data_IF_351845195755
#
_entry.id   IF_351845195755
#
_cell.length_a   1.000
_cell.length_b   1.000
_cell.length_c   1.000
_cell.angle_alpha   90.00
_cell.angle_beta   90.00
_cell.angle_gamma   90.00
#
_symmetry.space_group_name_H-M   'P 1'
#
loop_
_entity.id
_entity.type
_entity.pdbx_description
1 polymer ?
#
# COMPACT_ATOMS: atom_id res chain seq x y z
N UNK A 1 5.14 -35.78 -2.22
CA UNK A 1 5.16 -34.41 -2.64
C UNK A 1 4.68 -33.33 -3.29
N UNK A 2 4.28 -34.21 -4.53
CA UNK A 2 3.67 -33.56 -5.41
C UNK A 2 2.81 -32.81 -4.80
N UNK A 3 1.10 -33.09 -3.91
CA UNK A 3 0.14 -32.72 -4.26
C UNK A 3 0.39 -31.63 -2.90
N UNK A 4 0.89 -31.19 -2.63
CA UNK A 4 1.07 -30.31 -1.31
C UNK A 4 1.52 -28.67 -2.39
N UNK A 5 2.23 -29.03 -3.10
CA UNK A 5 2.50 -27.52 -3.90
C UNK A 5 1.87 -27.15 -5.16
N UNK A 6 0.77 -27.84 -5.49
CA UNK A 6 -0.19 -27.62 -6.42
C UNK A 6 -1.78 -27.79 -5.94
N UNK A 7 -1.85 -27.85 -4.59
CA UNK A 7 -3.28 -27.66 -3.90
C UNK A 7 -3.76 -26.30 -4.32
N UNK A 8 -5.14 -26.52 -4.72
CA UNK A 8 -6.18 -25.36 -5.25
C UNK A 8 -6.38 -24.66 -4.11
N UNK A 9 -6.28 -23.33 -3.69
CA UNK A 9 -6.80 -22.09 -2.86
C UNK A 9 -8.49 -22.75 -2.26
N UNK A 10 -8.54 -22.41 -1.49
CA UNK A 10 -9.90 -22.82 -0.92
C UNK A 10 -10.93 -22.44 -1.52
N UNK A 11 -12.44 -22.33 -1.27
CA UNK A 11 -13.11 -22.16 -2.31
C UNK A 11 -13.62 -20.73 -1.75
N UNK A 12 -13.57 -20.21 -0.38
CA UNK A 12 -13.61 -19.09 0.16
C UNK A 12 -12.84 -18.14 0.11
N UNK A 13 -11.41 -18.50 -0.37
CA UNK A 13 -10.24 -17.90 -0.84
C UNK A 13 -10.55 -17.42 -2.33
N UNK A 14 -10.82 -18.38 -3.05
CA UNK A 14 -11.16 -17.93 -4.31
C UNK A 14 -12.84 -16.84 -4.46
N UNK A 15 -13.35 -17.08 -3.52
CA UNK A 15 -14.50 -16.21 -3.78
C UNK A 15 -13.93 -14.85 -2.98
N UNK A 16 -12.97 -14.58 -2.19
CA UNK A 16 -12.44 -13.47 -1.90
C UNK A 16 -12.04 -12.73 -2.97
N UNK A 17 -10.90 -13.39 -3.67
CA UNK A 17 -10.48 -12.88 -4.92
C UNK A 17 -11.13 -12.14 -6.11
N UNK A 18 -11.91 -13.36 -6.24
CA UNK A 18 -13.27 -12.38 -7.01
C UNK A 18 -13.69 -10.88 -6.54
N UNK A 19 -14.17 -11.04 -4.94
CA UNK A 19 -14.61 -9.80 -5.31
C UNK A 19 -13.41 -8.63 -4.48
N UNK A 20 -12.73 -9.19 -4.61
CA UNK A 20 -11.35 -7.81 -5.01
C UNK A 20 -11.38 -7.84 -5.90
N UNK A 21 -10.99 -8.50 -7.11
CA UNK A 21 -10.80 -8.37 -8.57
C UNK A 21 -11.74 -7.34 -9.15
N UNK A 22 -13.06 -7.21 -8.45
CA UNK A 22 -14.33 -7.00 -8.60
C UNK A 22 -14.08 -5.59 -8.10
N UNK A 23 -13.70 -4.98 -6.89
CA UNK A 23 -13.70 -3.79 -6.35
C UNK A 23 -12.02 -3.24 -7.16
N UNK A 24 -11.03 -3.81 -7.45
CA UNK A 24 -10.08 -3.30 -8.30
C UNK A 24 -10.31 -3.08 -9.56
N UNK A 25 -10.90 -3.70 -10.05
CA UNK A 25 -11.37 -3.29 -11.06
C UNK A 25 -12.70 -1.99 -11.44
N UNK A 26 -13.33 -1.87 -10.57
CA UNK A 26 -13.66 -0.46 -10.15
C UNK A 26 -12.65 0.59 -9.86
N UNK A 27 -11.97 0.19 -9.30
CA UNK A 27 -11.13 1.81 -8.89
C UNK A 27 -10.11 1.58 -10.04
N UNK A 28 -9.55 1.03 -10.84
CA UNK A 28 -9.08 0.86 -12.01
C UNK A 28 -9.66 1.86 -12.92
N UNK A 29 -11.44 1.68 -13.26
CA UNK A 29 -11.86 2.35 -13.89
C UNK A 29 -12.13 3.64 -13.61
N UNK A 30 -12.64 3.90 -12.05
CA UNK A 30 -12.12 5.29 -11.46
C UNK A 30 -11.34 6.46 -11.50
N UNK A 31 -10.16 5.54 -11.49
CA UNK A 31 -9.06 6.31 -11.59
C UNK A 31 -8.83 6.38 -12.85
N UNK A 32 -8.78 6.26 -13.82
CA UNK A 32 -8.76 6.15 -15.25
C UNK A 32 -9.84 7.41 -15.92
N UNK A 33 -11.10 7.33 -15.43
CA UNK A 33 -12.14 8.37 -15.90
C UNK A 33 -11.80 9.37 -15.43
N UNK A 34 -10.77 9.71 -13.84
CA UNK A 34 -10.50 10.74 -13.05
C UNK A 34 -8.97 11.51 -13.88
N UNK A 35 -8.43 10.65 -14.69
CA UNK A 35 -7.27 11.03 -15.23
C UNK A 35 -7.79 11.17 -17.01
N UNK A 36 -8.48 10.68 -17.55
CA UNK A 36 -8.84 10.97 -18.95
C UNK A 36 -9.82 12.41 -18.77
N UNK A 37 -11.18 12.04 -17.70
CA UNK A 37 -12.01 13.37 -17.73
C UNK A 37 -12.20 14.36 -18.30
N UNK A 38 -10.71 15.02 -17.44
CA UNK A 38 -10.33 16.46 -18.31
C UNK A 38 -10.00 16.78 -19.46
N UNK A 39 -9.37 15.77 -20.23
CA UNK A 39 -9.55 15.96 -21.51
C UNK A 39 -10.72 15.72 -22.88
N UNK A 40 -11.60 15.29 -22.03
CA UNK A 40 -12.92 15.15 -22.58
C UNK A 40 -13.90 16.05 -22.35
N UNK A 41 -13.88 16.64 -21.37
CA UNK A 41 -15.00 17.60 -21.03
C UNK A 41 -14.96 18.93 -20.86
N UNK A 42 -14.26 19.44 -21.95
CA UNK A 42 -14.15 21.26 -22.66
C UNK A 42 -13.41 21.87 -21.22
N UNK A 43 -13.32 21.60 -20.12
CA UNK A 43 -13.62 22.46 -19.05
C UNK A 43 -11.81 22.54 -18.89
N UNK A 44 -11.48 23.50 -18.95
CA UNK A 44 -9.53 23.86 -18.87
C UNK A 44 -9.56 23.76 -17.43
N UNK A 45 -9.48 22.33 -17.00
CA UNK A 45 -8.11 22.24 -15.71
C UNK A 45 -7.34 22.41 -15.85
N UNK A 46 -6.42 23.46 -14.28
CA UNK A 46 -5.20 23.53 -14.74
C UNK A 46 -4.48 22.37 -14.38
N UNK A 47 -3.68 21.74 -15.62
CA UNK A 47 -2.79 20.99 -15.99
C UNK A 47 -1.59 20.92 -15.12
N UNK A 48 -1.62 21.74 -13.83
CA UNK A 48 0.59 21.46 -13.51
C UNK A 48 0.70 20.45 -12.77
N UNK A 49 2.20 19.84 -12.98
CA UNK A 49 2.23 18.73 -12.54
C UNK A 49 2.77 18.62 -10.66
N UNK A 50 3.68 20.20 -11.24
CA UNK A 50 4.23 20.56 -10.03
C UNK A 50 4.17 22.09 -10.07
N UNK A 51 3.58 22.65 -8.55
CA UNK A 51 3.58 23.97 -8.56
C UNK A 51 4.90 24.33 -7.43
N UNK A 52 5.36 25.18 -7.75
CA UNK A 52 6.21 26.24 -7.06
C UNK A 52 5.16 27.01 -6.05
N UNK A 53 5.47 27.12 -4.00
CA UNK A 53 5.07 27.44 -3.00
C UNK A 53 6.22 28.39 -2.62
N UNK A 54 5.90 29.38 -2.81
CA UNK A 54 6.99 29.85 -1.75
C UNK A 54 6.44 29.99 -0.18
N UNK A 55 6.62 29.75 0.58
CA UNK A 55 6.66 30.28 1.96
C UNK A 55 7.40 31.09 3.01
N UNK A 56 7.11 31.88 3.73
CA UNK A 56 8.05 32.26 4.81
C UNK A 56 8.40 31.33 5.73
N UNK A 57 9.24 31.33 6.13
CA UNK A 57 9.91 30.92 7.60
C UNK A 57 8.83 30.67 8.73
N UNK A 58 8.98 32.45 9.14
CA UNK A 58 8.25 32.70 10.49
C UNK A 58 7.44 33.82 10.09
N UNK A 59 6.27 33.98 10.79
CA UNK A 59 5.57 35.41 10.63
C UNK A 59 6.07 36.57 10.02
N UNK A 60 6.16 37.70 9.33
CA UNK A 60 6.93 38.37 9.05
C UNK A 60 8.30 38.63 8.45
N UNK A 61 8.71 37.19 8.25
CA UNK A 61 9.95 37.21 7.60
C UNK A 61 10.00 37.35 6.49
N UNK A 62 11.30 38.05 5.44
CA UNK A 62 11.42 37.76 3.81
C UNK A 62 11.03 36.07 3.61
N UNK A 63 10.73 36.10 2.79
CA UNK A 63 9.83 34.84 1.70
C UNK A 63 11.22 33.74 1.43
N UNK A 64 11.39 32.87 2.09
CA UNK A 64 12.24 31.81 2.19
C UNK A 64 12.73 31.58 0.32
N UNK A 65 13.86 31.37 0.09
CA UNK A 65 14.40 31.98 -1.23
C UNK A 65 14.20 30.09 -1.56
N UNK A 66 13.99 28.99 -0.99
CA UNK A 66 13.61 27.94 -1.51
C UNK A 66 11.97 27.52 -2.11
N UNK A 67 11.51 26.70 -3.03
CA UNK A 67 10.34 27.08 -2.63
C UNK A 67 9.58 25.72 -2.38
N UNK A 68 8.55 25.76 -1.71
CA UNK A 68 8.38 24.21 -1.70
C UNK A 68 7.37 23.30 -2.69
N UNK A 69 7.86 22.69 -3.42
CA UNK A 69 7.08 21.52 -4.51
C UNK A 69 5.74 20.64 -4.43
N UNK A 70 4.86 21.76 -4.44
CA UNK A 70 3.34 21.18 -4.67
C UNK A 70 3.74 20.26 -5.62
N UNK A 71 2.98 18.92 -5.01
CA UNK A 71 3.20 18.05 -6.68
C UNK A 71 1.40 18.35 -6.89
N UNK A 72 0.52 17.49 -8.20
CA UNK A 72 -0.51 18.10 -8.58
C UNK A 72 -1.29 16.06 -7.49
N UNK A 73 -1.40 16.03 -6.19
CA UNK A 73 -1.96 15.12 -5.09
C UNK A 73 -2.99 14.33 -6.20
N UNK A 74 -3.76 14.96 -6.52
CA UNK A 74 -5.52 14.38 -7.34
C UNK A 74 -4.77 13.67 -8.97
N UNK A 75 -3.89 14.29 -9.00
CA UNK A 75 -3.15 13.50 -10.84
C UNK A 75 -2.57 11.73 -10.39
N UNK A 76 -1.47 12.23 -9.55
CA UNK A 76 -0.25 11.65 -8.96
C UNK A 76 -0.94 10.53 -7.86
N UNK A 77 -2.04 10.90 -7.48
CA UNK A 77 -2.73 9.84 -6.81
C UNK A 77 -3.61 8.52 -7.28
N UNK A 78 -4.47 9.27 -8.47
CA UNK A 78 -4.81 8.41 -9.57
C UNK A 78 -4.37 7.55 -10.45
N UNK A 79 -2.95 7.96 -10.94
CA UNK A 79 -2.06 7.09 -11.41
C UNK A 79 -1.38 5.95 -10.40
N UNK A 80 -0.77 6.38 -9.26
CA UNK A 80 -0.65 5.41 -7.99
C UNK A 80 -2.07 4.06 -7.85
N UNK A 81 -3.45 4.92 -7.72
CA UNK A 81 -4.22 4.14 -7.68
C UNK A 81 -4.49 3.46 -8.65
N UNK A 82 -4.44 3.64 -9.70
CA UNK A 82 -4.61 2.87 -11.18
C UNK A 82 -3.35 1.85 -11.17
N UNK A 83 -2.19 2.20 -10.99
CA UNK A 83 -1.41 1.14 -12.04
C UNK A 83 -1.43 0.16 -10.36
N UNK A 84 -1.62 0.58 -8.78
CA UNK A 84 -1.58 -0.80 -7.57
C UNK A 84 -3.17 -1.35 -7.97
N UNK A 85 -4.51 -1.10 -8.58
CA UNK A 85 -5.28 -1.95 -8.88
C UNK A 85 -5.33 -2.90 -9.90
N UNK A 86 -4.34 -2.06 -10.94
CA UNK A 86 -3.84 -3.29 -12.51
C UNK A 86 -2.72 -4.17 -12.04
N UNK A 87 -1.83 -3.99 -11.02
CA UNK A 87 -1.20 -5.02 -10.53
C UNK A 87 -2.10 -5.91 -9.42
N UNK A 88 -2.68 -5.59 -8.56
CA UNK A 88 -3.44 -6.43 -7.89
C UNK A 88 -4.09 -7.46 -8.93
N UNK A 89 -5.01 -6.61 -9.69
CA UNK A 89 -5.56 -7.51 -10.50
C UNK A 89 -4.68 -8.47 -11.45
N UNK A 90 -3.69 -8.34 -12.27
CA UNK A 90 -3.13 -9.05 -12.26
C UNK A 90 -2.44 -10.00 -11.87
N UNK A 91 -2.41 -10.06 -10.39
CA UNK A 91 -2.03 -11.02 -9.46
C UNK A 91 -2.36 -11.94 -9.05
N UNK A 92 -4.25 -11.16 -9.07
CA UNK A 92 -5.21 -12.30 -9.05
C UNK A 92 -5.11 -12.95 -10.16
N UNK A 93 -5.54 -12.67 -11.30
CA UNK A 93 -5.48 -13.67 -12.05
C UNK A 93 -4.65 -14.68 -12.33
N UNK A 94 -3.17 -14.49 -11.71
CA UNK A 94 -1.91 -15.32 -11.98
C UNK A 94 -2.57 -16.62 -10.85
N UNK A 95 -3.01 -16.19 -9.85
CA UNK A 95 -3.61 -17.04 -8.80
C UNK A 95 -4.68 -18.31 -9.20
N UNK A 96 -5.64 -17.75 -10.37
CA UNK A 96 -6.99 -18.69 -10.58
C UNK A 96 -6.11 -19.77 -11.12
N UNK A 97 -5.37 -19.51 -12.40
CA UNK A 97 -4.81 -20.74 -13.06
C UNK A 97 -4.16 -21.89 -12.79
N UNK A 98 -3.13 -21.68 -12.13
CA UNK A 98 -2.01 -22.38 -10.87
C UNK A 98 -2.78 -23.97 -11.19
N UNK A 99 -3.89 -24.27 -10.79
CA UNK A 99 -4.78 -25.11 -10.18
C UNK A 99 -5.66 -26.15 -11.21
N UNK A 100 -5.30 -24.95 -12.31
CA UNK A 100 -5.51 -26.16 -14.20
C UNK A 100 -4.93 -26.76 -14.69
N UNK A 101 -3.26 -25.90 -14.57
CA UNK A 101 -2.86 -26.20 -16.03
C UNK A 101 -1.46 -26.60 -15.01
N UNK A 102 -0.36 -27.34 -15.19
CA UNK A 102 0.92 -27.54 -14.69
C UNK A 102 1.67 -26.66 -15.45
N UNK A 103 1.44 -26.24 -16.67
CA UNK A 103 2.32 -25.97 -17.47
C UNK A 103 1.72 -24.43 -16.95
N UNK A 104 0.99 -23.96 -16.96
CA UNK A 104 0.53 -22.60 -16.46
C UNK A 104 1.38 -22.49 -15.11
N UNK A 105 1.04 -23.71 -14.00
CA UNK A 105 1.59 -23.28 -12.51
C UNK A 105 3.23 -22.92 -12.81
N UNK A 106 3.85 -23.61 -13.74
CA UNK A 106 5.48 -23.61 -13.76
C UNK A 106 5.77 -22.23 -14.78
N UNK A 107 4.86 -21.70 -14.88
CA UNK A 107 5.32 -20.17 -15.74
C UNK A 107 4.93 -18.72 -15.14
N UNK A 108 3.87 -18.86 -14.04
CA UNK A 108 3.33 -18.14 -13.60
C UNK A 108 4.27 -17.16 -12.78
N UNK A 109 4.89 -16.25 -12.94
CA UNK A 109 5.34 -15.48 -12.13
C UNK A 109 4.49 -14.66 -10.73
N UNK A 110 3.97 -14.29 -10.03
CA UNK A 110 2.93 -13.90 -9.30
C UNK A 110 3.91 -12.76 -8.35
N UNK A 111 5.21 -12.98 -8.07
CA UNK A 111 6.08 -12.14 -7.11
C UNK A 111 6.18 -10.24 -7.89
N UNK A 112 5.97 -10.52 -9.09
CA UNK A 112 6.37 -9.62 -9.87
C UNK A 112 5.14 -8.27 -9.83
N UNK A 113 3.61 -8.76 -9.89
CA UNK A 113 2.79 -8.29 -9.84
C UNK A 113 2.27 -7.73 -8.04
N UNK A 114 2.81 -8.49 -7.01
CA UNK A 114 2.47 -8.43 -5.63
C UNK A 114 3.99 -7.46 -5.60
N UNK A 115 5.08 -7.49 -5.79
CA UNK A 115 5.52 -6.20 -5.69
C UNK A 115 5.32 -4.79 -6.25
N UNK A 116 4.77 -4.97 -7.53
CA UNK A 116 4.59 -3.84 -8.02
C UNK A 116 2.91 -2.86 -7.19
N UNK A 117 2.35 -3.83 -6.56
CA UNK A 117 1.07 -3.47 -5.92
C UNK A 117 1.57 -2.93 -4.76
N UNK A 118 2.32 -3.42 -4.10
CA UNK A 118 3.24 -2.47 -2.84
C UNK A 118 3.91 -1.65 -2.87
N UNK A 119 4.80 -1.40 -3.87
CA UNK A 119 5.35 -0.18 -4.88
C UNK A 119 3.99 0.99 -4.78
N UNK A 120 3.20 0.65 -5.62
CA UNK A 120 2.35 2.06 -5.72
C UNK A 120 1.05 2.17 -5.03
N UNK A 121 1.05 1.30 -3.64
CA UNK A 121 0.46 1.68 -2.47
C UNK A 121 1.07 2.17 -1.74
N UNK A 122 2.43 2.13 -1.32
CA UNK A 122 2.92 3.11 -0.64
C UNK A 122 3.66 3.89 -1.44
N UNK A 123 3.60 4.30 -2.58
CA UNK A 123 3.67 6.17 -3.51
C UNK A 123 2.19 6.55 -3.10
N UNK A 124 1.10 5.73 -3.30
CA UNK A 124 0.03 6.62 -2.72
C UNK A 124 0.32 6.78 -1.80
N UNK A 125 0.36 6.59 -0.54
CA UNK A 125 0.23 6.84 0.97
C UNK A 125 1.48 8.35 1.10
N UNK A 126 2.77 8.15 0.10
CA UNK A 126 3.52 8.92 0.38
C UNK A 126 3.09 10.36 -0.06
N UNK A 127 2.48 10.18 -1.61
CA UNK A 127 1.87 11.37 -2.31
C UNK A 127 0.68 12.20 -1.25
N UNK A 128 -0.33 11.19 -0.53
CA UNK A 128 -1.31 11.93 0.66
C UNK A 128 -0.45 12.34 1.84
N UNK A 129 0.32 11.76 2.38
CA UNK A 129 1.52 12.53 3.51
C UNK A 129 1.96 13.69 2.80
N UNK A 130 2.52 13.76 1.73
CA UNK A 130 2.67 15.16 0.71
C UNK A 130 1.98 16.56 0.90
N UNK A 131 0.66 15.99 0.68
CA UNK A 131 -0.88 16.40 0.45
C UNK A 131 -0.78 16.93 1.41
N UNK A 132 -0.79 16.22 2.42
CA UNK A 132 -1.79 16.77 4.28
C UNK A 132 -0.37 17.59 4.80
N UNK A 133 1.01 17.47 4.48
CA UNK A 133 1.89 18.29 5.09
C UNK A 133 1.99 19.91 4.21
N UNK A 134 1.51 19.94 2.60
CA UNK A 134 1.80 21.17 1.95
C UNK A 134 0.15 22.19 2.05
N UNK A 135 -0.80 21.03 2.31
CA UNK A 135 -2.16 22.06 2.53
C UNK A 135 -1.62 22.41 4.54
N UNK A 136 -0.80 22.04 4.94
CA UNK A 136 -0.65 22.54 6.38
C UNK A 136 0.20 23.64 6.25
N UNK A 137 1.02 23.94 5.30
CA UNK A 137 1.75 25.12 4.92
C UNK A 137 0.85 26.65 4.45
N UNK A 138 -0.19 26.06 3.65
CA UNK A 138 -1.43 26.60 3.04
C UNK A 138 -2.22 27.36 4.00
N UNK A 139 -2.79 26.59 5.04
CA UNK A 139 -3.56 26.25 6.33
C UNK A 139 -3.01 27.74 7.47
N UNK A 140 -2.40 28.90 7.09
CA UNK A 140 -2.05 30.14 8.36
C UNK A 140 -1.05 30.54 8.22
N UNK A 141 -1.23 31.88 7.47
CA UNK A 141 0.07 32.98 7.58
C UNK A 141 -0.42 34.10 8.44
N UNK A 142 -1.61 33.28 9.77
CA UNK A 142 -1.98 34.66 10.53
C UNK A 142 -2.08 33.60 11.95
N UNK A 143 -1.12 33.59 12.46
CA UNK A 143 -0.88 33.71 14.06
C UNK A 143 -0.23 34.24 14.91
N UNK A 144 0.10 35.88 15.30
CA UNK A 144 0.17 36.82 16.01
C UNK A 144 0.02 36.43 17.39
N UNK A 145 -0.25 34.94 18.23
CA UNK A 145 -0.44 35.40 19.63
C UNK A 145 -0.41 33.61 20.41
N UNK A 146 0.32 33.74 20.93
CA UNK A 146 -0.06 32.42 22.29
C UNK A 146 1.13 31.47 21.86
N UNK A 147 2.39 31.46 22.68
CA UNK A 147 3.51 30.50 23.08
C UNK A 147 3.14 29.60 24.28
N UNK A 148 2.05 28.44 24.11
CA UNK A 148 1.98 27.39 24.92
C UNK A 148 2.11 25.99 24.55
N UNK A 149 2.33 26.22 23.07
CA UNK A 149 2.05 24.17 22.68
C UNK A 149 3.47 24.06 21.62
N UNK A 150 4.55 23.69 22.50
CA UNK A 150 6.12 23.38 22.05
C UNK A 150 5.83 22.25 20.54
N UNK A 151 4.78 21.54 20.61
CA UNK A 151 4.75 21.00 19.44
C UNK A 151 3.76 21.63 17.73
N UNK A 152 3.65 22.46 18.32
CA UNK A 152 2.78 23.83 17.09
C UNK A 152 3.58 24.43 16.56
N UNK A 153 5.24 24.72 16.87
CA UNK A 153 6.06 25.37 16.73
C UNK A 153 6.65 24.72 15.18
N UNK A 154 6.90 23.14 14.66
CA UNK A 154 7.65 22.88 14.38
C UNK A 154 7.24 22.87 12.97
N UNK A 155 7.37 23.68 11.97
CA UNK A 155 7.36 23.86 10.54
C UNK A 155 8.50 23.23 9.84
N UNK A 156 8.50 22.15 9.60
CA UNK A 156 9.86 22.10 8.58
C UNK A 156 10.92 22.56 7.87
N UNK A 157 12.24 22.62 7.54
CA UNK A 157 11.91 23.98 6.47
C UNK A 157 11.72 22.81 4.91
N UNK A 158 11.54 23.68 3.88
CA UNK A 158 10.83 23.22 2.54
C UNK A 158 11.62 22.56 1.91
N UNK A 159 13.01 22.47 2.27
CA UNK A 159 14.59 21.89 1.55
C UNK A 159 14.04 20.49 2.05
N UNK A 160 14.01 20.51 3.69
CA UNK A 160 14.10 19.12 4.04
C UNK A 160 12.61 18.35 3.84
N UNK A 161 11.35 19.18 3.91
CA UNK A 161 10.36 18.48 3.11
C UNK A 161 10.48 18.24 1.84
N UNK A 162 10.90 18.79 0.51
CA UNK A 162 11.21 18.28 -1.20
C UNK A 162 12.10 17.01 -0.99
N UNK A 163 13.10 17.50 0.04
CA UNK A 163 14.32 16.44 0.30
C UNK A 163 13.70 15.03 0.38
N UNK A 164 12.91 14.82 1.92
CA UNK A 164 11.87 13.60 2.25
C UNK A 164 11.46 12.51 1.16
N UNK A 165 10.23 13.72 0.77
CA UNK A 165 9.35 13.39 -0.39
C UNK A 165 10.22 13.22 -1.69
N UNK A 166 11.29 13.65 -2.01
CA UNK A 166 11.92 13.27 -3.41
C UNK A 166 12.61 11.88 -3.06
N UNK A 167 13.22 11.77 -2.28
CA UNK A 167 14.53 11.05 -2.11
C UNK A 167 14.19 9.22 -1.63
N UNK A 168 13.58 9.65 -0.31
CA UNK A 168 12.58 8.48 0.24
C UNK A 168 11.77 7.52 -0.72
N UNK A 169 10.90 7.94 -1.52
CA UNK A 169 9.97 7.39 -2.04
C UNK A 169 11.00 6.65 -3.09
N UNK A 170 12.00 8.14 -3.91
CA UNK A 170 12.98 6.83 -4.97
C UNK A 170 13.83 5.71 -4.40
N UNK A 171 14.85 6.11 -3.08
CA UNK A 171 14.96 4.95 -2.56
C UNK A 171 14.12 3.73 -2.68
N UNK A 172 12.73 3.70 -1.70
CA UNK A 172 11.79 2.39 -1.91
C UNK A 172 11.67 2.33 -3.28
N UNK A 173 11.66 3.09 -4.27
CA UNK A 173 11.17 1.98 -5.56
C UNK A 173 12.55 1.18 -5.91
N UNK A 174 13.34 1.86 -5.78
CA UNK A 174 14.53 1.35 -6.29
C UNK A 174 14.75 0.01 -5.84
N UNK A 175 14.94 -0.30 -4.19
CA UNK A 175 14.90 -1.27 -2.96
C UNK A 175 13.85 -2.16 -3.53
N UNK A 176 12.71 -1.52 -4.02
CA UNK A 176 11.35 -2.15 -4.06
C UNK A 176 11.53 -3.24 -5.57
N UNK A 177 12.26 -2.27 -6.51
CA UNK A 177 12.20 -2.75 -7.61
C UNK A 177 13.40 -4.41 -7.53
N UNK A 178 14.64 -3.93 -6.99
CA UNK A 178 15.78 -4.40 -6.64
C UNK A 178 15.00 -6.23 -5.94
N UNK A 179 14.46 -5.97 -5.32
CA UNK A 179 13.91 -6.83 -4.94
C UNK A 179 12.77 -7.83 -5.31
N UNK A 180 11.98 -7.46 -6.84
CA UNK A 180 11.24 -7.62 -7.50
C UNK A 180 12.06 -8.34 -8.52
N UNK A 181 13.61 -7.87 -8.91
CA UNK A 181 14.11 -8.56 -10.23
C UNK A 181 14.95 -9.63 -9.42
N UNK A 182 15.38 -9.52 -8.14
CA UNK A 182 16.64 -10.76 -7.64
C UNK A 182 15.42 -11.70 -6.84
N UNK A 183 14.35 -11.47 -6.80
CA UNK A 183 13.04 -12.83 -6.32
C UNK A 183 12.68 -13.12 -7.61
N UNK A 184 12.18 -12.21 -9.00
CA UNK A 184 11.90 -13.03 -10.13
C UNK A 184 13.07 -13.79 -10.96
N UNK A 185 14.51 -14.04 -10.59
CA UNK A 185 15.41 -14.75 -11.23
C UNK A 185 15.31 -15.63 -9.86
N UNK A 186 15.44 -15.68 -8.69
CA UNK A 186 15.24 -16.59 -7.56
C UNK A 186 14.22 -17.63 -7.96
N UNK A 187 13.30 -17.21 -8.17
CA UNK A 187 12.04 -17.69 -8.38
C UNK A 187 12.13 -18.70 -9.45
N UNK A 188 12.91 -18.27 -10.92
CA UNK A 188 13.19 -18.86 -11.82
C UNK A 188 13.64 -20.10 -11.82
N UNK A 189 14.94 -20.06 -11.00
CA UNK A 189 15.59 -20.74 -10.63
C UNK A 189 15.33 -21.94 -10.04
N UNK A 190 14.53 -22.05 -9.04
CA UNK A 190 13.22 -23.06 -8.56
C UNK A 190 12.11 -23.72 -9.10
N UNK A 191 11.91 -22.38 -10.45
CA UNK A 191 10.63 -23.41 -11.41
C UNK A 191 11.66 -24.01 -12.15
N UNK A 192 12.53 -23.74 -12.99
CA UNK A 192 13.30 -24.27 -13.76
C UNK A 192 13.78 -26.08 -13.40
N UNK A 193 14.26 -25.77 -12.14
CA UNK A 193 14.42 -27.16 -11.38
C UNK A 193 13.10 -27.77 -11.10
N UNK A 194 12.42 -27.42 -10.59
CA UNK A 194 10.85 -28.27 -10.66
C UNK A 194 10.28 -28.61 -12.15
N UNK A 195 10.38 -28.24 -13.03
CA UNK A 195 10.27 -28.46 -14.73
C UNK A 195 11.37 -29.76 -14.92
N UNK A 196 12.86 -29.78 -14.45
CA UNK A 196 13.23 -30.64 -14.42
C UNK A 196 13.33 -32.17 -13.78
N UNK A 197 13.00 -31.85 -12.53
CA UNK A 197 12.09 -32.92 -11.63
C UNK A 197 10.74 -33.84 -12.10
N UNK A 198 10.19 -33.02 -12.46
CA UNK A 198 8.60 -33.35 -12.92
C UNK A 198 9.34 -33.70 -14.25
N UNK A 199 9.95 -33.83 -15.30
CA UNK A 199 10.52 -34.59 -16.39
C UNK A 199 11.24 -35.80 -16.28
N UNK A 200 12.16 -35.51 -15.44
CA UNK A 200 12.32 -37.42 -14.73
C UNK A 200 11.59 -37.73 -14.06
N UNK A 201 10.85 -37.40 -13.17
CA UNK A 201 9.71 -38.11 -12.97
C UNK A 201 8.97 -38.33 -13.74
N UNK A 202 8.16 -37.69 -15.06
CA UNK A 202 7.71 -38.37 -15.93
C UNK A 202 8.07 -39.43 -16.89
N UNK A 203 9.64 -38.97 -17.16
CA UNK A 203 10.48 -40.48 -17.64
C UNK A 203 10.12 -41.86 -16.43
N UNK A 204 10.41 -41.95 -15.51
CA UNK A 204 10.14 -42.98 -14.40
C UNK A 204 9.03 -43.39 -14.46
N UNK A 205 7.75 -42.54 -14.41
CA UNK A 205 6.47 -43.00 -14.53
C UNK A 205 6.59 -43.87 -15.67
N UNK A 206 6.51 -43.36 -16.85
CA UNK A 206 6.39 -44.01 -18.09
C UNK A 206 7.01 -45.49 -18.20
N UNK A 207 8.23 -45.61 -17.76
CA UNK A 207 9.08 -46.62 -17.46
C UNK A 207 8.84 -47.44 -16.90
N UNK A 208 7.98 -47.50 -15.68
CA UNK A 208 7.36 -47.96 -14.81
C UNK A 208 5.84 -48.68 -15.23
N UNK A 209 5.08 -47.76 -15.63
CA UNK A 209 3.94 -48.06 -16.84
C UNK A 209 3.98 -49.31 -17.28
N UNK A 210 5.67 -49.22 -18.43
CA UNK A 210 5.70 -50.40 -19.68
C UNK A 210 6.23 -51.55 -18.78
N UNK A 211 6.59 -51.89 -17.17
CA UNK A 211 7.50 -52.20 -16.40
C UNK A 211 6.15 -53.51 -16.27
N UNK A 212 5.00 -52.99 -15.72
CA UNK A 212 3.71 -53.28 -15.56
C UNK A 212 2.72 -54.50 -16.31
N UNK A 213 3.38 -54.41 -18.37
CA UNK A 213 2.80 -54.94 -18.74
C UNK A 213 3.14 -56.03 -18.87
N UNK A 214 2.87 -57.35 -18.87
CA UNK A 214 2.83 -59.21 -18.71
C UNK A 214 3.25 -59.58 -19.89
N UNK A 215 3.02 -59.08 -21.08
CA UNK A 215 3.60 -59.30 -22.24
C UNK A 215 5.67 -58.99 -23.20
N UNK A 216 5.55 -58.19 -21.89
CA UNK A 216 6.80 -57.70 -22.37
C UNK A 216 8.27 -58.92 -22.42
N UNK A 217 9.27 -59.07 -23.29
CA UNK A 217 10.23 -59.47 -23.26
C UNK A 217 11.35 -59.54 -22.01
N UNK A 218 11.70 -60.38 -21.08
CA UNK A 218 12.54 -60.59 -20.47
C UNK A 218 13.50 -59.12 -20.26
N UNK A 219 14.72 -59.22 -21.78
CA UNK A 219 15.12 -58.66 -22.09
C UNK A 219 15.14 -56.94 -22.17
N UNK A 220 13.79 -56.56 -22.32
CA UNK A 220 13.54 -55.31 -22.03
C UNK A 220 13.15 -55.12 -20.95
N UNK A 221 12.49 -56.19 -19.96
CA UNK A 221 12.52 -55.90 -18.85
C UNK A 221 13.61 -55.43 -17.76
N UNK A 222 14.89 -56.02 -18.40
CA UNK A 222 16.19 -55.91 -17.45
C UNK A 222 16.49 -54.66 -17.98
N UNK A 223 16.64 -54.44 -19.46
CA UNK A 223 16.88 -52.75 -19.71
C UNK A 223 16.23 -51.84 -18.97
N UNK A 224 14.75 -51.96 -19.20
CA UNK A 224 13.50 -50.73 -18.30
C UNK A 224 14.26 -50.49 -16.85
N UNK A 225 14.42 -52.01 -16.01
CA UNK A 225 14.74 -52.01 -15.01
C UNK A 225 16.37 -50.89 -14.20
N UNK A 226 17.49 -50.85 -15.13
CA UNK A 226 18.72 -49.90 -15.56
C UNK A 226 18.05 -48.90 -16.01
N UNK A 227 17.11 -48.00 -16.47
CA UNK A 227 16.46 -47.10 -17.13
C UNK A 227 16.03 -46.24 -15.85
N UNK A 228 14.91 -47.37 -14.85
CA UNK A 228 15.02 -47.27 -14.02
C UNK A 228 15.53 -46.44 -12.40
N UNK A 229 17.10 -47.25 -12.49
CA UNK A 229 18.14 -47.13 -11.40
C UNK A 229 18.92 -45.61 -11.82
N UNK A 230 18.87 -45.56 -13.24
CA UNK A 230 19.35 -44.32 -13.61
C UNK A 230 18.63 -43.05 -13.26
N UNK A 231 17.27 -43.13 -13.56
CA UNK A 231 15.72 -42.29 -12.73
C UNK A 231 16.37 -41.86 -11.60
N UNK A 232 16.09 -43.19 -10.88
CA UNK A 232 16.78 -42.82 -9.50
C UNK A 232 17.75 -41.85 -8.62
N UNK A 233 18.78 -42.17 -9.38
CA UNK A 233 20.01 -42.05 -9.28
C UNK A 233 19.84 -40.61 -9.70
N UNK A 234 19.46 -40.03 -10.81
CA UNK A 234 19.24 -38.38 -11.17
C UNK A 234 18.22 -37.74 -10.36
N UNK A 235 17.18 -38.36 -9.97
CA UNK A 235 16.50 -37.54 -8.79
C UNK A 235 16.86 -37.20 -7.14
N UNK A 236 17.93 -38.46 -6.81
CA UNK A 236 18.70 -38.54 -5.97
C UNK A 236 19.61 -37.49 -5.58
N UNK A 237 20.21 -36.60 -6.83
CA UNK A 237 21.10 -35.69 -7.39
C UNK A 237 20.42 -34.48 -7.05
N UNK A 238 19.19 -34.39 -7.95
CA UNK A 238 18.26 -33.58 -7.53
C UNK A 238 17.49 -32.74 -6.64
N UNK A 239 17.53 -34.12 -5.56
CA UNK A 239 17.08 -33.47 -4.25
C UNK A 239 17.51 -32.95 -3.49
N UNK A 240 18.98 -32.66 -3.22
CA UNK A 240 19.64 -31.68 -2.94
C UNK A 240 19.75 -30.46 -2.94
N UNK A 241 19.78 -30.49 -4.32
CA UNK A 241 19.78 -28.71 -5.25
C UNK A 241 18.56 -28.03 -5.18
N UNK A 242 17.10 -29.28 -4.97
CA UNK A 242 15.86 -28.31 -4.78
C UNK A 242 15.77 -27.84 -3.55
N UNK A 243 16.49 -28.85 -2.28
CA UNK A 243 15.85 -28.20 -0.87
C UNK A 243 17.14 -26.74 -0.61
N UNK A 244 18.21 -26.99 -1.58
CA UNK A 244 19.09 -25.42 -1.05
C UNK A 244 17.88 -24.70 -1.39
N UNK A 245 17.86 -24.74 -3.13
CA UNK A 245 17.06 -23.96 -3.61
C UNK A 245 15.54 -22.78 -2.85
N UNK A 246 15.12 -24.35 -2.63
CA UNK A 246 13.89 -23.76 -2.32
C UNK A 246 14.43 -22.75 -0.71
N UNK A 247 14.95 -23.34 0.24
CA UNK A 247 15.70 -22.52 1.51
C UNK A 247 15.94 -21.34 1.01
N UNK A 248 16.72 -21.18 0.12
CA UNK A 248 17.56 -20.02 -0.37
C UNK A 248 16.08 -18.88 -0.59
N UNK A 249 14.89 -19.47 -1.66
CA UNK A 249 13.64 -18.52 -1.60
C UNK A 249 12.82 -18.25 -0.31
N UNK A 250 12.75 -18.94 0.60
CA UNK A 250 12.31 -18.93 1.72
C UNK A 250 12.84 -17.69 2.41
N UNK A 251 14.37 -17.64 2.45
CA UNK A 251 15.30 -16.87 2.99
C UNK A 251 15.47 -15.76 2.43
N UNK A 252 15.29 -15.47 1.25
CA UNK A 252 14.82 -14.45 0.56
C UNK A 252 13.58 -13.32 0.18
N UNK A 253 12.42 -14.85 0.55
CA UNK A 253 10.72 -14.04 0.84
C UNK A 253 10.93 -13.41 2.21
N UNK A 254 11.49 -14.20 2.96
CA UNK A 254 11.52 -13.53 4.32
C UNK A 254 12.03 -11.92 4.14
N UNK A 255 13.12 -11.90 3.91
CA UNK A 255 14.14 -10.79 3.78
C UNK A 255 13.59 -9.39 2.85
N UNK A 256 12.95 -9.86 2.07
CA UNK A 256 11.61 -9.03 1.21
C UNK A 256 10.99 -8.53 2.35
N UNK A 257 9.57 -9.29 2.93
CA UNK A 257 8.60 -8.75 3.62
C UNK A 257 9.18 -8.21 4.50
N UNK A 258 10.23 -8.15 5.26
CA UNK A 258 11.40 -7.25 6.37
C UNK A 258 11.71 -6.33 6.04
N UNK A 259 12.28 -6.04 4.88
CA UNK A 259 12.32 -4.83 3.79
C UNK A 259 10.98 -3.96 3.40
N UNK A 260 10.28 -4.56 3.72
CA UNK A 260 8.39 -4.02 2.64
C UNK A 260 7.84 -3.66 3.98
N UNK A 261 8.08 -4.28 5.39
CA UNK A 261 7.65 -3.62 6.51
C UNK A 261 8.56 -2.94 7.14
N UNK A 262 9.94 -2.38 7.11
CA UNK A 262 10.33 -1.60 7.59
C UNK A 262 10.26 -0.20 6.48
N UNK A 263 9.83 -0.17 5.13
CA UNK A 263 9.52 0.76 4.36
C UNK A 263 8.09 1.29 4.86
N UNK A 264 7.15 0.00 5.46
CA UNK A 264 5.52 0.52 5.99
C UNK A 264 5.53 1.27 7.08
N UNK A 265 6.66 0.83 7.88
CA UNK A 265 6.85 1.61 9.31
C UNK A 265 7.32 2.82 9.00
N UNK A 266 8.03 2.99 8.13
CA UNK A 266 8.67 4.60 8.13
C UNK A 266 7.70 5.20 7.32
N UNK A 267 7.00 5.03 6.06
CA UNK A 267 5.22 5.85 5.68
C UNK A 267 4.67 5.86 6.06
N UNK A 268 3.97 4.90 7.56
CA UNK A 268 3.30 4.62 8.63
C UNK A 268 3.42 6.36 9.35
N UNK A 269 4.68 6.56 9.82
CA UNK A 269 4.95 7.50 10.73
C UNK A 269 4.69 9.14 10.62
N UNK A 270 5.53 8.84 9.09
CA UNK A 270 5.33 10.30 8.43
C UNK A 270 4.22 10.64 8.10
N UNK A 271 3.41 9.78 6.99
CA UNK A 271 1.66 9.40 7.11
C UNK A 271 1.35 10.11 8.41
N UNK A 272 0.98 9.48 9.51
CA UNK A 272 0.52 10.16 10.73
C UNK A 272 1.16 11.81 11.33
N UNK A 273 2.39 11.65 11.30
CA UNK A 273 3.27 12.92 11.15
C UNK A 273 2.66 14.13 10.76
N UNK A 274 2.28 13.95 9.27
CA UNK A 274 1.61 14.78 7.83
C UNK A 274 0.15 15.10 8.58
N UNK A 275 -0.76 13.83 8.63
CA UNK A 275 -2.18 14.31 9.02
C UNK A 275 -2.18 14.96 10.36
N UNK A 276 -1.67 14.36 11.68
CA UNK A 276 -1.46 15.24 12.77
C UNK A 276 -1.42 16.89 12.68
N UNK A 277 -0.19 17.24 12.02
CA UNK A 277 -0.40 18.53 11.81
C UNK A 277 -1.26 19.13 10.91
N UNK A 278 -1.74 18.50 10.01
CA UNK A 278 -3.18 19.35 9.00
C UNK A 278 -4.24 19.19 9.94
N UNK A 279 -4.29 18.48 10.97
CA UNK A 279 -5.21 18.43 11.58
C UNK A 279 -5.21 19.27 12.62
N UNK A 280 -4.16 19.63 13.70
CA UNK A 280 -4.05 20.76 14.56
C UNK A 280 -4.38 21.78 13.59
N UNK A 281 -3.56 22.07 12.35
CA UNK A 281 -3.53 23.47 12.12
C UNK A 281 -5.41 24.06 11.79
N UNK A 282 -6.06 22.87 11.01
CA UNK A 282 -7.02 23.11 10.81
C UNK A 282 -7.99 23.56 12.20
N UNK A 283 -7.37 22.86 13.10
CA UNK A 283 -8.36 22.89 14.13
C UNK A 283 -8.01 24.17 15.11
N UNK A 284 -7.03 24.93 14.91
CA UNK A 284 -6.38 26.43 15.28
C UNK A 284 -7.26 27.24 14.75
N UNK A 285 -7.84 27.34 12.93
CA UNK A 285 -8.03 27.98 11.92
C UNK A 285 -9.69 28.08 12.73
N UNK A 286 -10.20 26.87 13.28
CA UNK A 286 -12.12 26.39 13.40
C UNK A 286 -11.81 27.40 14.75
N UNK A 287 -10.98 27.39 15.68
CA UNK A 287 -11.04 28.38 17.10
C UNK A 287 -11.04 29.96 16.96
N UNK A 288 -10.94 30.40 16.07
CA UNK A 288 -10.64 31.88 15.93
C UNK A 288 -11.85 32.34 16.05
N UNK A 289 -12.26 32.99 16.87
CA UNK A 289 -13.88 33.35 17.07
C UNK A 289 -14.02 34.42 15.85
N UNK A 290 -14.92 33.90 15.08
CA UNK A 290 -15.08 34.92 14.01
C UNK A 290 -15.74 36.46 14.41
N UNK A 291 -14.65 37.29 14.47
CA UNK A 291 -14.83 38.79 14.98
C UNK A 291 -15.12 39.73 13.46
N UNK A 292 -16.72 39.32 13.01
CA UNK A 292 -17.00 40.14 12.06
C UNK A 292 -17.57 41.54 13.59
N UNK A 293 -16.58 42.59 13.45
CA UNK A 293 -17.12 43.64 13.84
C UNK A 293 -18.22 43.93 13.23
N UNK A 294 -19.11 44.90 14.19
CA UNK A 294 -20.42 45.46 13.89
C UNK A 294 -19.76 46.78 14.32
N UNK A 295 -19.38 47.30 13.68
CA UNK A 295 -19.40 48.97 13.99
C UNK A 295 -20.48 49.35 14.44
N UNK A 296 -20.53 49.63 16.11
CA UNK A 296 -22.05 50.22 16.71
C UNK A 296 -21.34 50.69 18.47
N UNK A 297 -21.20 52.20 17.97
CA UNK A 297 -21.54 52.92 18.99
C UNK A 297 -21.12 52.75 20.64
N UNK A 298 -20.62 53.90 21.43
CA UNK A 298 -20.17 53.78 22.86
C UNK A 298 -21.45 53.82 23.50
N UNK A 299 -21.23 53.34 24.63
CA UNK A 299 -21.73 53.79 26.16
C UNK A 299 -21.00 53.04 27.11
N UNK A 300 -20.51 54.11 27.92
CA UNK A 300 -20.30 53.86 29.28
C UNK A 300 -20.90 53.09 30.01
N UNK A 301 -20.72 51.89 31.51
CA UNK A 301 -20.56 52.17 33.06
C UNK A 301 -19.81 51.08 33.57
N UNK A 302 -18.75 51.42 34.50
CA UNK A 302 -18.24 50.97 35.54
C UNK A 302 -19.21 49.72 36.55
N UNK A 303 -19.24 49.15 37.57
CA UNK A 303 -17.68 48.64 38.23
C UNK A 303 -18.32 47.19 38.53
N UNK A 304 -18.08 46.14 39.56
CA UNK A 304 -17.47 44.91 39.60
C UNK A 304 -18.15 44.32 40.88
N UNK A 305 -18.24 42.90 40.79
CA UNK A 305 -18.19 41.86 41.82
C UNK A 305 -18.18 40.14 42.05
N UNK A 306 -17.63 39.73 42.70
CA UNK A 306 -17.10 38.55 42.72
C UNK A 306 -17.50 37.22 42.74
N UNK A 307 -17.29 36.24 42.00
CA UNK A 307 -17.69 34.47 42.38
C UNK A 307 -18.43 34.23 41.23
N UNK A 308 -18.22 33.30 40.50
CA UNK A 308 -17.57 32.49 41.08
C UNK A 308 -16.02 31.37 40.68
N UNK A 309 -15.01 31.14 40.54
CA UNK A 309 -14.07 30.19 40.51
C UNK A 309 -14.11 28.86 41.02
N UNK A 310 -15.10 27.95 40.26
CA UNK A 310 -14.72 26.61 40.49
C UNK A 310 -15.05 25.55 40.17
N UNK A 311 -16.31 25.89 38.64
CA UNK A 311 -16.61 24.85 37.86
C UNK A 311 -15.41 24.64 36.31
N UNK A 312 -14.61 25.23 36.22
CA UNK A 312 -13.89 24.88 34.79
C UNK A 312 -13.07 23.95 34.95
N UNK A 313 -12.59 23.74 35.72
CA UNK A 313 -11.29 22.33 35.53
C UNK A 313 -12.21 21.16 35.12
N UNK A 314 -13.26 20.98 35.14
CA UNK A 314 -13.76 19.33 34.97
C UNK A 314 -13.86 19.42 33.21
N UNK A 315 -14.26 20.18 32.32
CA UNK A 315 -14.11 20.45 30.91
C UNK A 315 -12.92 20.45 29.80
N UNK A 316 -12.11 20.15 30.39
CA UNK A 316 -10.93 20.56 29.64
C UNK A 316 -10.25 19.42 29.01
N UNK A 317 -10.55 17.72 29.26
CA UNK A 317 -10.01 16.73 28.15
C UNK A 317 -11.33 16.79 26.75
N UNK A 318 -12.28 17.22 27.20
CA UNK A 318 -13.52 17.09 26.16
C UNK A 318 -13.59 17.98 24.68
N UNK A 319 -13.00 19.14 25.44
CA UNK A 319 -13.09 20.62 24.73
C UNK A 319 -12.56 20.48 23.22
N UNK A 320 -11.45 19.78 23.13
CA UNK A 320 -10.43 19.63 21.89
C UNK A 320 -11.13 18.79 20.95
N UNK A 321 -12.06 17.39 21.37
CA UNK A 321 -12.61 16.53 20.64
C UNK A 321 -13.76 16.94 19.69
N UNK A 322 -14.11 17.78 20.92
CA UNK A 322 -15.64 17.99 20.56
C UNK A 322 -15.77 19.47 19.50
N UNK A 323 -14.77 20.30 19.64
CA UNK A 323 -14.05 21.27 18.73
C UNK A 323 -13.85 20.39 17.48
N UNK A 324 -13.08 19.67 17.10
CA UNK A 324 -12.80 18.81 15.96
C UNK A 324 -13.89 18.49 15.30
N UNK A 325 -14.80 17.60 16.48
CA UNK A 325 -15.99 16.61 15.78
C UNK A 325 -17.08 18.08 15.42
N UNK A 326 -17.44 19.01 15.68
CA UNK A 326 -18.12 20.19 15.33
C UNK A 326 -17.65 21.33 14.18
N UNK A 327 -16.04 21.24 14.01
CA UNK A 327 -15.71 21.55 12.67
C UNK A 327 -15.57 20.97 11.58
N UNK A 328 -15.45 19.08 11.98
CA UNK A 328 -15.69 18.13 10.73
C UNK A 328 -17.17 17.99 10.33
N UNK A 329 -18.37 18.52 10.84
CA UNK A 329 -19.03 18.62 10.33
C UNK A 329 -20.06 19.54 9.50
N UNK A 330 -19.21 20.67 9.85
CA UNK A 330 -19.54 21.86 8.91
C UNK A 330 -18.61 21.79 7.93
N UNK A 331 -17.28 21.66 8.17
CA UNK A 331 -16.61 21.78 6.98
C UNK A 331 -16.09 20.20 5.67
N UNK A 332 -16.97 20.06 4.44
CA UNK A 332 -17.41 18.92 3.90
C UNK A 332 -15.47 18.46 3.46
N UNK A 333 -15.09 19.61 3.33
CA UNK A 333 -13.28 19.01 2.72
C UNK A 333 -12.73 18.60 3.59
N UNK A 334 -12.42 18.87 5.00
CA UNK A 334 -12.00 18.56 6.29
C UNK A 334 -12.22 17.15 6.70
N UNK A 335 -13.48 16.87 6.32
CA UNK A 335 -14.12 15.72 6.14
C UNK A 335 -14.00 14.72 5.74
N UNK A 336 -13.58 14.69 4.09
CA UNK A 336 -13.34 14.16 3.24
C UNK A 336 -11.50 13.40 3.33
N UNK A 337 -10.79 14.64 4.09
CA UNK A 337 -9.51 14.60 4.53
C UNK A 337 -9.56 13.06 5.46
N UNK A 338 -10.52 13.43 6.41
CA UNK A 338 -9.97 12.68 7.63
C UNK A 338 -10.67 11.04 7.32
N UNK A 339 -11.80 11.14 6.54
CA UNK A 339 -12.48 9.76 6.45
C UNK A 339 -10.87 8.88 5.25
N UNK A 340 -10.46 9.86 4.31
CA UNK A 340 -9.29 9.23 3.69
C UNK A 340 -8.14 8.49 4.34
N UNK A 341 -7.34 9.80 5.23
CA UNK A 341 -6.89 9.67 5.96
C UNK A 341 -7.05 7.87 7.45
N UNK A 342 -8.38 7.95 7.89
CA UNK A 342 -8.29 6.68 8.19
C UNK A 342 -8.40 5.48 7.58
N UNK A 343 -9.27 5.62 6.43
CA UNK A 343 -9.14 4.28 5.12
C UNK A 343 -7.79 3.69 4.98
N UNK A 344 -6.57 5.49 4.88
CA UNK A 344 -5.05 4.83 4.82
C UNK A 344 -4.62 4.15 5.69
N UNK A 345 -5.22 4.22 7.15
CA UNK A 345 -4.41 4.21 8.17
C UNK A 345 -4.66 2.67 8.54
N UNK A 346 -5.99 1.85 8.31
CA UNK A 346 -6.52 0.99 7.80
C UNK A 346 -6.08 -0.25 6.86
N UNK A 347 -5.63 0.41 5.72
CA UNK A 347 -4.44 0.01 5.06
C UNK A 347 -3.26 -0.48 5.44
N UNK A 348 -2.72 0.32 5.77
CA UNK A 348 -1.14 0.35 6.13
C UNK A 348 -1.20 -0.61 7.40
N UNK A 349 -2.66 -0.64 8.28
CA UNK A 349 -2.10 -1.62 9.80
C UNK A 349 -2.60 -3.24 9.02
N UNK A 350 -3.25 -3.13 7.72
CA UNK A 350 -3.67 -4.26 7.28
C UNK A 350 -2.42 -5.03 6.45
N UNK A 351 -1.45 -3.97 5.74
CA UNK A 351 -0.36 -4.35 5.41
C UNK A 351 0.74 -4.44 6.05
N UNK A 352 0.83 -4.14 7.09
CA UNK A 352 1.61 -4.33 8.34
C UNK A 352 1.35 -5.92 8.93
N UNK A 353 0.17 -6.23 9.09
CA UNK A 353 0.01 -7.50 10.03
C UNK A 353 0.11 -8.55 8.75
N UNK A 354 0.09 -8.35 7.55
CA UNK A 354 0.01 -8.90 6.17
C UNK A 354 1.44 -9.59 5.98
N UNK A 355 2.67 -8.69 6.58
CA UNK A 355 4.35 -8.53 6.63
C UNK A 355 4.79 -9.41 7.47
N UNK A 356 3.66 -9.06 8.95
CA UNK A 356 3.87 -10.16 10.16
C UNK A 356 3.80 -11.04 10.19
N UNK A 357 2.10 -11.52 9.72
CA UNK A 357 1.96 -13.51 9.42
C UNK A 357 3.10 -13.44 8.61
N UNK A 358 3.64 -12.96 7.45
CA UNK A 358 4.60 -13.65 5.98
C UNK A 358 6.11 -13.79 7.03
N UNK A 359 6.35 -13.11 7.84
CA UNK A 359 7.74 -13.43 8.43
C UNK A 359 7.99 -14.32 9.76
N UNK A 360 6.46 -14.43 10.47
CA UNK A 360 6.50 -15.00 11.54
C UNK A 360 6.45 -16.43 11.21
N UNK A 361 5.23 -16.70 9.98
CA UNK A 361 5.03 -17.87 9.20
C UNK A 361 5.68 -18.29 7.43
N UNK A 362 7.11 -17.58 7.53
CA UNK A 362 7.74 -17.68 6.54
C UNK A 362 7.35 -18.96 5.65
N UNK A 363 7.96 -20.25 6.34
CA UNK A 363 7.59 -21.68 5.96
C UNK A 363 6.21 -22.12 5.59
N UNK A 364 5.71 -21.73 6.65
CA UNK A 364 4.01 -21.83 6.35
C UNK A 364 3.15 -21.43 5.20
N UNK A 365 3.86 -20.20 4.66
CA UNK A 365 3.31 -19.09 3.84
C UNK A 365 3.63 -19.93 2.51
N UNK A 366 4.53 -20.91 2.33
CA UNK A 366 4.88 -21.35 1.48
C UNK A 366 5.07 -22.73 0.90
N UNK A 367 4.31 -23.78 2.44
CA UNK A 367 4.43 -25.07 2.51
C UNK A 367 2.69 -25.37 2.47
N UNK A 368 2.22 -24.75 3.53
CA UNK A 368 0.94 -24.81 3.80
C UNK A 368 0.05 -24.18 3.09
N UNK A 369 -0.93 -24.61 2.60
CA UNK A 369 -2.22 -24.30 1.41
C UNK A 369 -3.20 -23.27 2.26
N UNK A 370 -3.21 -23.51 4.01
CA UNK A 370 -4.23 -22.39 4.65
C UNK A 370 -3.49 -21.23 4.50
N UNK A 371 -2.12 -20.91 4.76
CA UNK A 371 -1.37 -19.93 5.13
C UNK A 371 -0.91 -19.06 3.74
N UNK A 372 -0.73 -19.93 2.96
CA UNK A 372 -0.73 -19.77 1.31
C UNK A 372 -1.98 -18.77 0.68
N UNK A 373 -2.98 -19.65 0.95
CA UNK A 373 -4.60 -18.69 0.93
C UNK A 373 -4.65 -17.41 2.11
N UNK A 374 -4.28 -17.42 2.74
CA UNK A 374 -4.04 -16.30 3.84
C UNK A 374 -3.27 -15.13 3.20
N UNK A 375 -2.39 -15.28 2.71
CA UNK A 375 -1.03 -14.51 2.54
C UNK A 375 -1.78 -14.09 0.91
N UNK A 376 -2.43 -14.60 0.32
CA UNK A 376 -2.50 -14.32 -1.41
C UNK A 376 -4.34 -13.73 -1.35
N UNK A 377 -5.23 -13.47 0.03
CA UNK A 377 -5.88 -12.54 -0.24
C UNK A 377 -5.67 -11.16 0.62
N UNK A 378 -5.13 -11.48 1.64
CA UNK A 378 -5.05 -10.29 2.49
C UNK A 378 -4.22 -8.99 2.30
N UNK A 379 -3.08 -9.09 0.82
CA UNK A 379 -2.91 -7.93 0.53
C UNK A 379 -3.37 -7.32 -0.01
N UNK A 380 -4.88 -8.18 -0.90
CA UNK A 380 -4.98 -7.30 -2.09
C UNK A 380 -6.79 -6.29 -1.09
N UNK A 381 -7.11 -6.63 0.18
CA UNK A 381 -7.56 -6.14 0.70
C UNK A 381 -7.11 -4.64 1.13
N UNK A 382 -5.90 -4.64 1.46
CA UNK A 382 -5.46 -3.32 2.17
C UNK A 382 -5.76 -1.93 0.47
N UNK A 383 -5.29 -2.42 -0.40
CA UNK A 383 -5.63 -1.76 -1.51
C UNK A 383 -7.26 -1.22 -1.54
N UNK A 384 -8.21 -2.18 -0.90
CA UNK A 384 -9.33 -1.73 -1.17
C UNK A 384 -10.24 -0.44 -0.38
N UNK A 385 -9.13 -0.56 1.10
CA UNK A 385 -10.03 0.23 1.83
C UNK A 385 -9.43 1.84 1.82
N UNK A 386 -8.49 1.79 0.45
CA UNK A 386 -8.03 3.31 -0.36
C UNK A 386 -9.25 3.77 -1.18
N UNK A 387 -9.82 2.90 -1.88
CA UNK A 387 -10.66 2.32 -2.92
C UNK A 387 -11.84 3.73 -2.60
N UNK A 388 -12.68 3.64 -1.01
CA UNK A 388 -13.98 3.99 -0.78
C UNK A 388 -13.73 5.79 -0.66
N UNK A 389 -12.22 5.93 -0.67
CA UNK A 389 -12.11 7.82 -0.63
C UNK A 389 -12.07 8.23 -1.83
N UNK A 390 -11.94 7.66 -3.17
CA UNK A 390 -11.91 7.65 -4.60
C UNK A 390 -13.05 7.64 -5.27
N UNK A 391 -14.36 6.43 -4.93
CA UNK A 391 -15.44 6.19 -5.68
C UNK A 391 -15.92 7.94 -4.88
N UNK A 392 -15.99 7.87 -3.91
CA UNK A 392 -16.51 9.29 -3.13
C UNK A 392 -15.45 10.91 -3.90
N UNK A 393 -14.45 10.80 -4.39
CA UNK A 393 -13.71 11.79 -5.24
C UNK A 393 -14.46 12.06 -6.84
N UNK A 394 -14.78 10.63 -6.92
CA UNK A 394 -15.32 10.52 -8.87
C UNK A 394 -16.78 11.12 -8.43
N UNK A 395 -17.68 10.67 -6.99
CA UNK A 395 -19.01 11.13 -7.25
C UNK A 395 -18.84 12.90 -7.00
N UNK A 396 -17.56 13.55 -6.59
CA UNK A 396 -17.91 15.06 -6.20
C UNK A 396 -17.70 15.59 -7.60
N UNK A 397 -16.67 14.91 -8.27
CA UNK A 397 -16.47 15.36 -9.97
C UNK A 397 -17.37 14.86 -10.93
N UNK A 398 -18.23 14.11 -10.72
CA UNK A 398 -19.81 14.50 -11.64
C UNK A 398 -20.70 15.51 -10.52
N UNK A 399 -20.87 15.43 -9.85
CA UNK A 399 -21.66 16.98 -8.89
C UNK A 399 -21.22 18.27 -8.94
N UNK A 400 -20.08 18.16 -9.51
CA UNK A 400 -19.57 19.79 -10.06
C UNK A 400 -18.90 19.52 -11.48
#
# INVERSE_FOLDING_TARGET
MTSQFTRPLSKSTLALLVIFLLFHALIATFSLLILIGPYIGGKKRSHWLFRKSYIPSNPGEKVEKTPLYMMNTGFFMCIAQLLGSLSTIAFICLQFNPARSLDYALHAEPLIPLGLMYLFEMLAYWIMAHCFLALSYSAGTVSTRSSLHRLTTWDPPPILVNAVFTCVPVCMVAAILGTIVHGSEGFGHVLSQLRSTLEVLSRGSSDLKRLQNPSLPALQKISIQSDLARVQSELNALTPESVTNLRAAIYYHHWSQILFLVFMCITCLVFILSFVKLTEKLLLQGQEPISHSPKSHQFYRSQPERADSYLDLKSQSSAPMRTYLGTLKSDRQLLGFTVRAYATIIAMVTSIACFLISIFRATDVIINPTWHGVITWLPTVSGSWSAIPVAWQCWRLYSD
#
